data_IF_635620341693
#
_entry.id   IF_635620341693
#
_cell.length_a   1.000
_cell.length_b   1.000
_cell.length_c   1.000
_cell.angle_alpha   90.00
_cell.angle_beta   90.00
_cell.angle_gamma   90.00
#
_symmetry.space_group_name_H-M   'P 1'
#
loop_
_entity.id
_entity.type
_entity.pdbx_description
1 polymer ?
#
# COMPACT_ATOMS: atom_id res chain seq x y z
N UNK A 1 7.19 -19.09 3.83
CA UNK A 1 6.69 -18.62 2.35
C UNK A 1 7.73 -18.74 1.20
N UNK A 2 7.46 -20.13 0.44
CA UNK A 2 8.50 -20.21 -1.00
C UNK A 2 8.23 -19.22 -1.77
N UNK A 3 9.07 -18.22 -2.42
CA UNK A 3 8.96 -17.85 -3.18
C UNK A 3 9.11 -18.36 -4.28
N UNK A 4 7.97 -17.95 -5.41
CA UNK A 4 7.53 -18.88 -6.55
C UNK A 4 8.41 -18.02 -7.57
N UNK A 5 9.80 -18.44 -7.92
CA UNK A 5 10.30 -17.77 -8.99
C UNK A 5 9.81 -18.24 -9.92
N UNK A 6 9.16 -17.23 -10.64
CA UNK A 6 8.97 -16.98 -12.14
C UNK A 6 9.61 -16.83 -13.24
N UNK A 7 9.40 -17.35 -14.09
CA UNK A 7 10.14 -17.37 -15.65
C UNK A 7 10.03 -15.33 -15.86
N UNK A 8 11.16 -15.42 -16.51
CA UNK A 8 11.18 -13.74 -16.88
C UNK A 8 9.88 -13.13 -17.71
N UNK A 9 9.60 -14.30 -18.50
CA UNK A 9 8.71 -13.66 -19.33
C UNK A 9 7.39 -13.61 -18.48
N UNK A 10 6.75 -14.46 -17.25
CA UNK A 10 6.10 -14.25 -16.32
C UNK A 10 6.30 -13.36 -15.40
N UNK A 11 7.46 -12.36 -15.83
CA UNK A 11 7.57 -11.15 -14.09
C UNK A 11 7.52 -9.81 -15.23
N UNK A 12 7.52 -10.22 -16.55
CA UNK A 12 7.52 -9.08 -17.82
C UNK A 12 5.98 -8.86 -17.65
N UNK A 13 5.22 -10.21 -17.92
CA UNK A 13 4.23 -10.24 -17.91
C UNK A 13 3.36 -9.47 -16.87
N UNK A 14 3.82 -9.99 -15.45
CA UNK A 14 3.20 -9.00 -14.30
C UNK A 14 3.36 -7.88 -14.04
N UNK A 15 4.67 -7.14 -14.66
CA UNK A 15 5.47 -5.74 -14.34
C UNK A 15 4.10 -5.12 -15.71
N UNK A 16 3.69 -5.54 -16.47
CA UNK A 16 3.07 -4.99 -17.69
C UNK A 16 1.10 -4.70 -17.40
N UNK A 17 0.83 -5.78 -16.76
CA UNK A 17 -0.25 -5.89 -16.44
C UNK A 17 -0.30 -4.98 -15.39
N UNK A 18 0.04 -5.02 -14.45
CA UNK A 18 0.07 -4.37 -13.16
C UNK A 18 0.24 -3.30 -13.50
N UNK A 19 0.81 -2.18 -13.94
CA UNK A 19 0.86 -0.93 -14.72
C UNK A 19 -0.12 -0.66 -15.27
N UNK A 20 -0.96 -1.36 -16.21
CA UNK A 20 -2.11 -1.06 -16.94
C UNK A 20 -2.84 -1.03 -16.10
N UNK A 21 -3.24 -1.81 -14.88
CA UNK A 21 -4.21 -1.91 -13.73
C UNK A 21 -4.12 -0.33 -13.02
N UNK A 22 -2.79 -0.15 -12.41
CA UNK A 22 -2.56 1.07 -11.79
C UNK A 22 -2.52 2.36 -12.70
N UNK A 23 -2.91 2.59 -13.79
CA UNK A 23 -2.58 3.61 -14.43
C UNK A 23 -4.01 3.86 -15.28
N UNK A 24 -5.08 2.83 -15.28
CA UNK A 24 -6.52 2.80 -15.29
C UNK A 24 -6.35 2.27 -17.19
N UNK A 25 -5.19 1.86 -17.99
CA UNK A 25 -5.51 1.16 -19.19
C UNK A 25 -6.03 0.41 -19.04
N UNK A 26 -6.32 -0.41 -17.94
CA UNK A 26 -7.17 -2.13 -17.73
C UNK A 26 -7.85 -1.23 -16.64
N UNK A 27 -9.43 -0.97 -16.82
CA UNK A 27 -10.13 -0.32 -16.19
C UNK A 27 -10.90 -1.32 -15.03
N UNK A 28 -11.00 -0.84 -13.86
CA UNK A 28 -11.73 -1.25 -12.37
C UNK A 28 -13.16 -2.14 -13.27
N UNK A 29 -13.52 -3.46 -12.92
CA UNK A 29 -14.49 -4.33 -13.32
C UNK A 29 -14.21 -4.39 -14.81
N UNK A 30 -13.38 -4.53 -15.34
CA UNK A 30 -12.87 -4.32 -16.49
C UNK A 30 -12.66 -5.80 -16.34
N UNK A 31 -13.35 -6.59 -17.75
CA UNK A 31 -13.21 -8.33 -17.87
C UNK A 31 -11.86 -8.52 -18.41
N UNK A 32 -10.84 -9.48 -17.88
CA UNK A 32 -9.47 -9.57 -18.67
C UNK A 32 -9.80 -10.91 -19.78
N UNK A 33 -9.47 -10.31 -20.89
CA UNK A 33 -8.90 -11.44 -22.26
C UNK A 33 -7.81 -11.81 -22.36
N UNK A 34 -7.98 -13.03 -22.26
CA UNK A 34 -6.00 -13.29 -21.84
C UNK A 34 -5.55 -13.15 -23.50
N UNK A 35 -5.70 -13.32 -24.69
CA UNK A 35 -5.65 -12.96 -25.58
C UNK A 35 -4.85 -11.29 -25.81
N UNK A 36 -5.73 -10.25 -25.66
CA UNK A 36 -5.40 -9.09 -25.24
C UNK A 36 -4.04 -8.88 -24.96
N UNK A 37 -3.97 -9.46 -23.75
CA UNK A 37 -2.92 -9.60 -22.66
C UNK A 37 -1.49 -10.49 -23.28
N UNK A 38 -2.03 -11.67 -23.94
CA UNK A 38 -0.53 -11.70 -25.05
C UNK A 38 -0.24 -11.05 -25.73
N UNK A 39 -1.00 -10.18 -26.45
CA UNK A 39 -0.24 -8.81 -27.33
C UNK A 39 0.24 -8.06 -26.46
N UNK A 40 -0.29 -7.48 -25.77
CA UNK A 40 -0.12 -6.12 -24.85
C UNK A 40 1.51 -6.94 -24.17
N UNK A 41 1.94 -7.66 -23.73
CA UNK A 41 2.72 -8.04 -22.99
C UNK A 41 3.97 -8.94 -23.87
N UNK A 42 3.54 -9.13 -25.14
CA UNK A 42 4.49 -9.91 -26.43
C UNK A 42 4.97 -10.83 -25.42
N UNK A 43 4.14 -11.79 -24.99
CA UNK A 43 4.75 -13.50 -24.43
C UNK A 43 3.38 -14.44 -24.30
N UNK A 44 3.45 -15.95 -24.60
CA UNK A 44 2.92 -16.62 -24.98
C UNK A 44 2.00 -16.80 -23.88
N UNK A 45 0.99 -17.47 -23.70
CA UNK A 45 -0.31 -17.87 -22.46
C UNK A 45 0.20 -18.03 -21.48
N UNK A 46 0.96 -19.29 -21.27
CA UNK A 46 1.49 -19.97 -19.84
C UNK A 46 1.95 -18.46 -19.07
N UNK A 47 3.01 -17.32 -19.54
CA UNK A 47 3.46 -16.59 -18.69
C UNK A 47 2.08 -15.67 -18.09
N UNK A 48 1.57 -15.15 -19.31
CA UNK A 48 0.08 -14.47 -18.92
C UNK A 48 -0.51 -15.05 -17.77
N UNK A 49 -0.56 -16.15 -17.89
CA UNK A 49 -1.83 -17.11 -16.43
C UNK A 49 -0.75 -17.03 -15.31
N UNK A 50 0.17 -17.29 -15.13
CA UNK A 50 1.56 -17.46 -14.22
C UNK A 50 1.11 -15.78 -13.35
N UNK A 51 1.41 -14.32 -14.30
CA UNK A 51 1.15 -13.19 -13.84
C UNK A 51 0.03 -12.87 -13.97
N UNK A 52 -1.26 -13.84 -14.33
CA UNK A 52 -3.03 -13.23 -13.55
C UNK A 52 -2.80 -14.02 -12.22
N UNK A 53 -2.27 -15.09 -11.59
CA UNK A 53 -2.36 -15.65 -10.99
C UNK A 53 -1.40 -15.38 -9.87
N UNK A 54 -0.34 -14.62 -10.06
CA UNK A 54 -0.06 -13.82 -8.94
C UNK A 54 -0.95 -12.22 -8.52
N UNK A 55 -0.92 -11.72 -9.88
CA UNK A 55 -1.47 -10.28 -9.33
C UNK A 55 -3.25 -10.69 -8.59
N UNK A 56 -4.18 -11.77 -9.46
CA UNK A 56 -5.00 -12.17 -7.99
C UNK A 56 -5.06 -12.58 -6.91
N UNK A 57 -3.67 -13.85 -6.42
CA UNK A 57 -2.84 -13.22 -5.06
C UNK A 57 -2.73 -11.84 -4.52
N UNK A 58 -2.67 -10.81 -4.92
CA UNK A 58 -2.11 -9.69 -4.73
C UNK A 58 -3.30 -8.84 -4.70
N UNK A 59 -4.37 -9.16 -4.97
CA UNK A 59 -5.64 -8.45 -5.41
C UNK A 59 -5.68 -7.56 -6.15
N UNK A 60 -5.12 -7.49 -7.09
CA UNK A 60 -5.32 -6.71 -8.25
C UNK A 60 -6.98 -6.85 -9.39
N UNK A 61 -6.79 -8.30 -9.33
CA UNK A 61 -7.63 -8.88 -10.41
C UNK A 61 -8.61 -9.95 -9.77
N UNK A 62 -9.88 -10.36 -9.27
CA UNK A 62 -10.74 -11.32 -9.31
C UNK A 62 -10.62 -12.53 -10.35
N UNK A 63 -10.12 -13.86 -10.28
CA UNK A 63 -10.21 -14.78 -10.91
C UNK A 63 -11.31 -16.24 -10.39
N UNK A 64 -12.53 -15.95 -11.72
CA UNK A 64 -13.27 -16.87 -11.53
C UNK A 64 -12.74 -18.18 -11.81
N UNK A 65 -13.04 -19.57 -11.68
CA UNK A 65 -13.29 -20.70 -11.87
C UNK A 65 -14.28 -20.96 -12.80
N UNK A 66 -13.51 -21.04 -14.47
CA UNK A 66 -14.12 -21.00 -15.46
C UNK A 66 -15.27 -19.61 -16.28
N UNK A 67 -14.63 -18.63 -15.50
CA UNK A 67 -15.72 -17.33 -15.61
C UNK A 67 -14.54 -16.54 -16.18
N UNK A 68 -13.05 -16.47 -16.32
CA UNK A 68 -12.30 -15.65 -16.30
C UNK A 68 -11.89 -14.65 -14.99
N UNK A 69 -11.34 -13.78 -15.66
CA UNK A 69 -10.98 -12.66 -14.69
C UNK A 69 -11.51 -11.34 -14.78
N UNK A 70 -11.26 -10.30 -13.30
CA UNK A 70 -11.77 -9.41 -14.03
C UNK A 70 -10.91 -8.05 -12.75
N UNK A 71 -10.48 -6.96 -13.18
CA UNK A 71 -9.64 -5.74 -12.60
C UNK A 71 -11.04 -5.57 -11.61
N UNK A 72 -9.99 -6.17 -10.11
CA UNK A 72 -10.53 -5.67 -9.43
C UNK A 72 -10.90 -4.39 -9.01
N UNK A 73 -12.31 -4.11 -8.48
CA UNK A 73 -13.22 -2.73 -8.12
C UNK A 73 -13.37 -3.14 -6.23
N UNK A 74 -13.52 -1.74 -5.99
CA UNK A 74 -13.40 -1.92 -4.40
C UNK A 74 -14.90 -0.60 -3.89
N UNK A 75 -15.53 -1.27 -3.31
CA UNK A 75 -16.78 -0.20 -2.83
C UNK A 75 -16.14 0.14 -1.38
N UNK A 76 -17.11 1.44 -1.64
CA UNK A 76 -16.50 2.99 -0.68
C UNK A 76 -16.71 1.69 0.79
N UNK A 77 -17.60 1.14 1.04
CA UNK A 77 -17.84 0.18 1.90
C UNK A 77 -16.82 -1.16 2.49
N UNK A 78 -16.23 -1.55 1.37
CA UNK A 78 -15.08 -2.59 1.43
C UNK A 78 -14.00 -1.96 1.98
N UNK A 79 -13.48 -0.46 1.44
CA UNK A 79 -12.36 0.53 2.20
C UNK A 79 -12.73 0.59 3.59
N UNK A 80 -13.88 1.43 3.81
CA UNK A 80 -14.25 1.93 5.17
C UNK A 80 -13.53 0.47 6.04
N UNK A 81 -14.10 -0.77 5.48
CA UNK A 81 -14.36 -2.16 6.61
C UNK A 81 -13.00 -2.71 6.51
N UNK A 82 -11.73 -2.66 5.45
CA UNK A 82 -10.28 -2.54 5.66
C UNK A 82 -9.70 -2.01 6.17
N UNK A 83 -9.89 -0.67 6.63
CA UNK A 83 -9.49 0.47 7.03
C UNK A 83 -9.53 0.72 8.79
N UNK A 84 -10.77 0.44 9.07
CA UNK A 84 -11.32 0.22 10.49
C UNK A 84 -10.41 -1.41 11.33
N UNK A 85 -10.58 -2.69 10.37
CA UNK A 85 -9.14 -3.67 10.76
C UNK A 85 -8.02 -3.18 10.80
N UNK A 86 -7.31 -2.22 10.01
CA UNK A 86 -6.23 -2.52 9.74
C UNK A 86 -6.07 -1.55 10.96
N UNK A 87 -6.80 -0.44 11.28
CA UNK A 87 -6.87 0.14 12.62
C UNK A 87 -6.21 -0.39 13.98
N UNK A 88 -7.32 -1.51 13.60
CA UNK A 88 -7.18 -2.13 15.18
C UNK A 88 -5.66 -3.06 15.45
N UNK A 89 -5.87 -3.90 14.06
CA UNK A 89 -4.38 -4.58 13.67
C UNK A 89 -3.16 -3.48 14.12
N UNK A 90 -2.94 -2.33 13.19
CA UNK A 90 -2.06 -2.17 13.40
C UNK A 90 -1.82 -1.14 14.82
N UNK A 91 -2.77 -0.70 15.31
CA UNK A 91 -2.92 -0.23 16.29
C UNK A 91 -2.26 -1.47 17.28
N UNK A 92 -2.38 -2.73 17.20
CA UNK A 92 -1.95 -3.73 18.44
C UNK A 92 -0.62 -3.90 18.02
N UNK A 93 -0.22 -3.69 16.92
CA UNK A 93 1.34 -3.92 16.41
C UNK A 93 2.25 -3.16 16.91
N UNK A 94 1.43 -1.74 16.83
CA UNK A 94 2.59 -0.51 17.47
C UNK A 94 2.64 -1.17 18.57
N UNK A 95 1.82 -0.87 19.80
CA UNK A 95 1.83 -1.35 21.22
C UNK A 95 3.22 -2.65 21.07
N UNK A 96 3.34 -3.45 20.25
CA UNK A 96 4.14 -4.42 20.68
C UNK A 96 5.63 -4.09 20.21
N UNK A 97 5.64 -3.03 18.97
CA UNK A 97 6.81 -2.59 18.75
C UNK A 97 7.14 -1.65 19.78
N UNK A 98 6.26 -1.05 20.34
CA UNK A 98 7.05 0.29 21.44
C UNK A 98 7.99 -0.42 22.18
N UNK A 99 7.66 -1.70 23.30
CA UNK A 99 8.50 -3.06 23.74
C UNK A 99 10.14 -3.02 23.52
N UNK A 100 10.17 -3.24 21.99
CA UNK A 100 10.90 -4.20 21.45
C UNK A 100 12.00 -2.87 20.52
N UNK A 101 11.50 -1.66 20.14
CA UNK A 101 11.95 -0.97 19.67
C UNK A 101 13.33 -0.13 20.20
N UNK A 102 14.28 -0.36 19.04
CA UNK A 102 16.29 0.10 19.55
C UNK A 102 16.38 1.56 19.20
N UNK A 103 17.41 1.50 19.78
CA UNK A 103 17.90 3.51 18.90
C UNK A 103 18.43 3.38 17.78
N UNK A 104 18.39 2.28 17.05
CA UNK A 104 19.01 1.80 15.80
C UNK A 104 17.76 2.14 14.80
N UNK A 105 16.76 1.62 15.16
CA UNK A 105 15.08 1.48 14.75
C UNK A 105 14.31 2.88 14.64
N UNK A 106 14.66 3.61 16.09
CA UNK A 106 13.88 4.72 16.23
C UNK A 106 14.49 5.87 14.88
N UNK A 107 16.23 5.66 15.13
CA UNK A 107 17.05 6.48 14.04
C UNK A 107 16.75 6.05 12.28
N UNK A 108 16.19 4.62 11.95
CA UNK A 108 15.59 4.22 10.86
C UNK A 108 14.54 5.11 10.18
N UNK A 109 13.52 4.93 11.54
CA UNK A 109 12.27 6.01 11.21
C UNK A 109 12.27 7.17 11.33
N UNK A 110 13.01 8.03 11.93
CA UNK A 110 13.56 9.23 11.79
C UNK A 110 14.18 9.46 10.81
N UNK A 111 14.81 8.67 9.88
CA UNK A 111 15.30 9.37 8.74
C UNK A 111 14.39 9.01 7.21
N UNK A 112 13.51 8.07 7.68
CA UNK A 112 12.49 7.67 6.90
C UNK A 112 11.78 9.07 6.78
N UNK A 113 11.29 9.24 7.90
CA UNK A 113 9.93 10.66 7.57
C UNK A 113 10.89 11.98 7.40
N UNK A 114 12.02 12.15 7.63
CA UNK A 114 12.50 13.01 7.56
C UNK A 114 13.23 13.42 5.65
N UNK A 115 13.54 12.54 5.24
CA UNK A 115 13.23 11.92 3.30
C UNK A 115 12.10 12.40 2.60
N UNK A 116 10.98 11.95 3.32
CA UNK A 116 9.94 11.94 2.83
C UNK A 116 9.78 13.81 3.17
N UNK A 117 9.48 13.94 4.44
CA UNK A 117 9.35 16.05 4.92
C UNK A 117 10.60 16.92 3.68
N UNK A 118 11.96 16.14 3.00
CA UNK A 118 12.37 17.13 2.51
C UNK A 118 11.67 17.06 0.81
N UNK A 119 11.65 15.56 0.52
CA UNK A 119 10.80 15.75 -0.61
C UNK A 119 9.74 16.42 -0.81
N UNK A 120 8.61 16.45 0.21
CA UNK A 120 7.70 17.44 -0.04
C UNK A 120 7.81 18.48 -0.33
N UNK A 121 8.86 19.11 0.74
CA UNK A 121 9.14 20.64 0.87
C UNK A 121 9.41 20.54 -0.65
N UNK A 122 10.68 20.20 -1.49
CA UNK A 122 11.31 20.09 -2.34
C UNK A 122 10.19 20.58 -3.95
N UNK A 123 9.07 19.32 -3.91
CA UNK A 123 8.09 19.50 -4.56
C UNK A 123 7.16 20.30 -4.40
N UNK A 124 6.88 20.97 -3.27
CA UNK A 124 6.14 22.29 -3.19
C UNK A 124 6.93 23.83 -3.40
N UNK A 125 8.08 23.69 -3.74
CA UNK A 125 9.29 24.85 -3.84
C UNK A 125 8.91 25.15 -5.24
N UNK A 126 9.23 23.89 -5.96
CA UNK A 126 9.45 23.65 -7.33
C UNK A 126 8.10 23.79 -8.12
N UNK A 127 7.25 23.67 -7.25
CA UNK A 127 5.55 23.58 -8.05
C UNK A 127 5.33 22.75 -9.13
N UNK A 128 5.80 21.52 -8.73
CA UNK A 128 5.96 20.08 -9.19
C UNK A 128 3.83 19.22 -8.85
N UNK A 129 4.31 18.85 -9.46
CA UNK A 129 2.38 17.93 -9.33
C UNK A 129 2.62 17.12 -8.06
N UNK A 130 1.67 17.32 -7.39
CA UNK A 130 1.17 15.96 -6.28
C UNK A 130 0.85 14.30 -6.93
N UNK A 131 0.88 14.48 -8.31
CA UNK A 131 0.92 13.12 -8.99
C UNK A 131 2.17 12.45 -9.21
N UNK A 132 3.16 13.15 -9.33
CA UNK A 132 4.69 12.89 -9.28
C UNK A 132 4.96 12.26 -8.45
N UNK A 133 4.75 12.63 -7.19
CA UNK A 133 5.10 12.23 -5.29
C UNK A 133 4.42 11.13 -5.22
N UNK A 134 3.25 10.80 -5.74
CA UNK A 134 2.50 9.70 -4.87
C UNK A 134 3.44 8.29 -5.16
N UNK A 135 4.14 8.00 -5.97
CA UNK A 135 4.99 6.86 -6.13
C UNK A 135 6.05 6.56 -4.98
N UNK A 136 6.60 7.86 -4.64
CA UNK A 136 7.46 8.53 -3.63
C UNK A 136 7.23 8.20 -2.26
N UNK A 137 6.29 8.31 -1.87
CA UNK A 137 4.89 8.57 -1.12
C UNK A 137 4.96 7.46 -0.57
N UNK A 138 4.73 6.29 -1.44
CA UNK A 138 3.69 5.07 -1.03
C UNK A 138 5.24 4.03 -1.30
N UNK A 139 6.23 4.53 -1.48
CA UNK A 139 7.92 3.16 -1.70
C UNK A 139 8.04 4.17 -0.12
N UNK A 140 8.30 5.36 0.54
CA UNK A 140 7.82 5.49 1.72
C UNK A 140 7.57 5.20 3.00
N UNK A 141 6.19 5.21 2.80
CA UNK A 141 4.89 4.67 3.52
C UNK A 141 5.29 3.26 3.93
N UNK A 142 5.67 2.35 2.84
CA UNK A 142 5.69 1.27 3.41
C UNK A 142 6.96 1.05 3.80
N UNK A 143 8.07 1.33 3.47
CA UNK A 143 9.15 1.12 4.41
C UNK A 143 8.96 1.58 5.97
N UNK A 144 8.31 2.36 6.28
CA UNK A 144 8.06 3.03 7.67
C UNK A 144 7.22 2.12 7.96
N UNK A 145 5.63 1.18 7.33
CA UNK A 145 5.24 0.38 7.64
C UNK A 145 5.77 -0.80 8.37
N UNK A 146 6.38 -1.61 7.37
CA UNK A 146 7.04 -2.69 6.69
C UNK A 146 8.42 -2.75 8.20
N UNK A 147 9.16 -1.67 8.83
CA UNK A 147 10.03 -2.00 9.75
C UNK A 147 9.17 -1.84 10.93
N UNK A 148 8.06 -1.07 11.18
CA UNK A 148 7.12 -1.37 12.64
C UNK A 148 6.70 -2.96 12.71
N UNK A 149 6.39 -3.40 11.81
CA UNK A 149 5.76 -4.95 11.40
C UNK A 149 7.55 -5.96 12.13
N UNK A 150 8.54 -5.45 11.17
CA UNK A 150 9.92 -6.44 11.45
C UNK A 150 9.93 -6.08 12.92
N UNK A 151 10.13 -4.80 13.61
CA UNK A 151 10.31 -4.71 14.94
C UNK A 151 9.04 -5.47 15.92
N UNK A 152 8.24 -5.76 15.39
CA UNK A 152 7.01 -6.07 16.57
C UNK A 152 7.40 -7.93 16.54
N UNK A 153 8.45 -8.58 15.86
CA UNK A 153 8.41 -9.98 15.28
C UNK A 153 7.26 -10.89 15.74
N UNK A 154 5.87 -10.13 14.84
CA UNK A 154 4.99 -11.30 14.95
C UNK A 154 4.25 -11.43 13.50
N UNK A 155 5.14 -12.75 13.09
CA UNK A 155 4.87 -13.23 11.50
C UNK A 155 3.38 -13.46 11.70
N UNK A 156 2.71 -13.95 12.49
CA UNK A 156 0.82 -14.31 11.67
C UNK A 156 0.49 -12.46 11.94
N UNK A 157 0.30 -11.44 12.75
CA UNK A 157 0.20 -10.20 12.25
C UNK A 157 0.88 -9.44 11.26
N UNK A 158 2.11 -10.00 10.62
CA UNK A 158 2.68 -9.44 9.07
C UNK A 158 1.97 -9.79 8.44
N UNK A 159 1.46 -11.65 8.49
CA UNK A 159 0.91 -12.12 7.34
C UNK A 159 -0.90 -11.54 7.37
N UNK A 160 -0.94 -11.11 8.26
CA UNK A 160 -2.31 -10.59 8.08
C UNK A 160 -2.24 -9.05 7.89
N UNK A 161 -1.31 -8.61 8.13
CA UNK A 161 -1.23 -7.32 7.39
C UNK A 161 -1.37 -7.31 5.81
N UNK A 162 -0.36 -8.00 5.45
CA UNK A 162 -0.41 -8.41 3.93
C UNK A 162 -2.12 -8.36 3.09
N UNK A 163 -2.43 -9.20 3.69
CA UNK A 163 -3.94 -9.02 3.55
C UNK A 163 -4.85 -8.21 3.46
N UNK A 164 -4.81 -7.75 4.69
CA UNK A 164 -5.54 -6.35 4.77
C UNK A 164 -4.95 -5.03 4.09
N UNK A 165 -4.08 -4.96 3.86
CA UNK A 165 -2.80 -3.82 3.06
C UNK A 165 -2.73 -4.70 1.36
N UNK A 166 -3.70 -5.20 0.09
CA UNK A 166 -3.45 -5.13 -1.28
C UNK A 166 -2.99 -4.08 -2.00
N UNK A 167 -1.60 -4.22 -2.74
CA UNK A 167 -1.08 -3.19 -3.49
C UNK A 167 -1.69 -2.28 -3.99
N UNK A 168 -3.15 -2.93 -4.86
CA UNK A 168 -4.16 -1.81 -5.57
C UNK A 168 -4.67 -1.20 -4.73
N UNK A 169 -5.36 -1.71 -3.50
CA UNK A 169 -6.27 -0.46 -2.43
C UNK A 169 -5.30 0.56 -1.91
N UNK A 170 -4.21 0.25 -1.48
CA UNK A 170 -2.96 1.42 -1.29
C UNK A 170 -2.30 2.55 -1.97
N UNK A 171 -2.41 1.53 -3.08
CA UNK A 171 -2.26 2.54 -4.46
C UNK A 171 -3.34 3.49 -4.48
N UNK A 172 -5.08 3.05 -4.49
CA UNK A 172 -6.08 3.73 -5.00
C UNK A 172 -6.28 4.58 -4.12
N UNK A 173 -6.42 4.66 -2.87
CA UNK A 173 -6.24 5.72 -2.00
C UNK A 173 -5.59 6.20 -1.87
N UNK A 174 -4.12 6.32 -2.08
CA UNK A 174 -3.50 7.43 -2.14
C UNK A 174 -3.49 7.90 -3.54
N UNK A 175 -4.09 7.50 -4.40
CA UNK A 175 -4.22 8.96 -5.64
C UNK A 175 -5.11 9.96 -5.18
N UNK A 176 -5.88 10.09 -4.46
CA UNK A 176 -6.54 10.84 -3.90
C UNK A 176 -5.94 12.26 -3.18
N UNK A 177 -4.53 11.63 -2.88
CA UNK A 177 -4.35 12.43 -1.78
C UNK A 177 -3.62 14.05 -2.57
N UNK A 178 -3.78 14.98 -1.94
CA UNK A 178 -3.42 16.16 -2.18
C UNK A 178 -1.76 16.35 -1.20
N UNK A 179 -1.36 17.36 -1.52
CA UNK A 179 0.10 17.71 -0.46
C UNK A 179 -0.13 17.87 0.62
N UNK A 180 -1.36 18.68 0.87
CA UNK A 180 -1.96 18.74 2.32
C UNK A 180 -1.93 16.89 3.01
N UNK A 181 -2.80 16.14 2.89
CA UNK A 181 -2.84 15.00 2.87
C UNK A 181 -1.48 14.11 3.06
N UNK A 182 -0.56 14.08 2.30
CA UNK A 182 0.78 13.59 2.34
C UNK A 182 1.57 14.26 3.41
N UNK A 183 1.22 15.53 3.09
CA UNK A 183 1.97 15.98 4.56
C UNK A 183 1.52 15.92 6.34
N UNK A 184 -0.02 15.72 6.23
CA UNK A 184 -0.49 14.96 7.55
C UNK A 184 -0.09 13.87 7.64
N UNK A 185 0.23 12.86 6.79
CA UNK A 185 0.64 11.50 7.12
C UNK A 185 2.16 11.64 7.30
N UNK A 186 3.28 12.80 6.97
CA UNK A 186 4.58 12.99 7.30
C UNK A 186 4.28 13.02 8.72
N UNK A 187 3.51 14.16 8.97
CA UNK A 187 3.63 14.52 10.52
C UNK A 187 2.88 13.30 11.59
N UNK A 188 1.79 12.49 11.03
CA UNK A 188 1.12 11.32 11.75
C UNK A 188 2.50 10.15 12.53
N UNK A 189 3.23 10.01 11.22
CA UNK A 189 4.63 9.21 11.61
C UNK A 189 5.58 9.34 12.07
N UNK A 190 5.96 10.98 12.34
CA UNK A 190 6.95 11.82 13.52
C UNK A 190 6.09 11.70 15.10
N UNK A 191 4.92 12.19 14.82
CA UNK A 191 4.12 11.37 16.35
C UNK A 191 4.34 9.72 16.83
N UNK A 192 4.46 9.14 15.32
CA UNK A 192 4.24 7.96 15.77
C UNK A 192 5.79 7.46 16.39
N UNK A 193 6.51 8.20 16.30
CA UNK A 193 8.23 8.12 15.80
C UNK A 193 8.57 8.61 17.78
N UNK A 194 7.79 9.57 17.89
CA UNK A 194 7.60 10.34 19.28
C UNK A 194 7.44 9.27 20.24
N UNK A 195 6.08 8.93 20.14
CA UNK A 195 5.65 8.14 21.42
C UNK A 195 6.40 6.57 21.21
N UNK A 196 7.20 6.48 20.05
CA UNK A 196 7.89 5.09 20.41
C UNK A 196 9.52 5.56 21.15
N UNK A 197 9.69 6.49 21.06
CA UNK A 197 10.94 7.22 22.04
C UNK A 197 10.58 7.14 22.92
N UNK A 198 9.30 7.41 23.73
CA UNK A 198 8.50 7.98 24.76
C UNK A 198 8.58 6.37 25.26
N UNK A 199 8.12 5.68 24.83
CA UNK A 199 8.03 3.82 25.67
C UNK A 199 5.99 4.13 26.05
N UNK A 200 5.73 5.45 25.27
CA UNK A 200 3.90 5.14 25.17
C UNK A 200 2.75 4.31 24.92
N UNK A 201 2.85 2.95 25.06
CA UNK A 201 2.22 2.24 24.27
C UNK A 201 0.67 2.88 24.10
N UNK A 202 0.21 3.43 24.93
CA UNK A 202 -1.24 3.98 24.60
C UNK A 202 -1.21 5.17 23.73
N UNK A 203 -0.29 5.94 23.30
CA UNK A 203 0.21 7.09 23.15
C UNK A 203 0.16 6.98 21.56
N UNK A 204 1.23 5.89 21.44
CA UNK A 204 1.38 4.84 19.71
C UNK A 204 0.71 4.31 19.18
N UNK A 205 -0.12 3.52 19.80
CA UNK A 205 -1.74 3.28 19.82
C UNK A 205 -2.51 4.19 18.95
N UNK A 206 -2.61 5.01 19.80
CA UNK A 206 -3.74 6.28 19.37
C UNK A 206 -3.59 6.71 17.74
N UNK A 207 -2.09 7.08 17.98
CA UNK A 207 -1.80 7.57 16.82
C UNK A 207 -1.62 6.72 15.60
N UNK A 208 -1.10 5.52 15.87
CA UNK A 208 -1.39 4.72 14.47
C UNK A 208 -3.19 4.71 13.69
N UNK A 209 -3.88 4.33 15.36
CA UNK A 209 -5.24 4.30 14.76
C UNK A 209 -5.70 5.65 13.89
N UNK A 210 -5.54 6.97 14.66
CA UNK A 210 -5.75 8.07 14.09
C UNK A 210 -5.36 7.96 12.33
N UNK A 211 -3.88 8.00 12.33
CA UNK A 211 -3.41 7.52 11.25
C UNK A 211 -4.37 6.84 9.83
N UNK A 212 -4.16 5.71 10.72
CA UNK A 212 -4.92 4.84 9.29
C UNK A 212 -6.05 5.03 8.97
N UNK A 213 -6.95 5.93 9.85
CA UNK A 213 -8.20 5.78 9.60
C UNK A 213 -8.48 7.52 8.92
N UNK A 214 -7.90 8.16 9.07
CA UNK A 214 -7.30 9.30 8.40
C UNK A 214 -7.61 9.46 6.73
N UNK A 215 -6.33 8.03 6.18
CA UNK A 215 -6.67 7.81 4.82
C UNK A 215 -7.75 7.23 4.57
N UNK A 216 -8.56 6.38 5.49
CA UNK A 216 -10.03 6.16 4.97
C UNK A 216 -10.95 7.59 4.59
N UNK A 217 -10.96 8.29 5.55
CA UNK A 217 -11.35 9.39 5.74
C UNK A 217 -11.80 9.82 4.09
N UNK A 218 -10.06 10.63 4.08
CA UNK A 218 -9.81 11.41 2.74
C UNK A 218 -10.38 10.55 1.34
N UNK A 219 -10.35 9.00 1.62
CA UNK A 219 -10.70 8.45 -0.15
C UNK A 219 -12.32 8.50 0.42
N UNK A 220 -12.56 8.25 1.33
CA UNK A 220 -14.57 8.12 1.13
C UNK A 220 -14.86 9.95 0.37
N UNK A 221 -13.90 11.16 0.99
CA UNK A 221 -14.92 12.21 0.43
C UNK A 221 -14.41 12.17 -1.48
N UNK A 222 -13.87 11.60 -1.72
CA UNK A 222 -12.94 11.66 -3.17
C UNK A 222 -13.66 9.97 -3.91
N UNK A 223 -14.68 9.29 -3.19
CA UNK A 223 -14.82 8.12 -3.83
C UNK A 223 -15.18 8.34 -5.02
N UNK A 224 -16.39 9.44 -5.41
CA UNK A 224 -17.30 9.62 -6.70
C UNK A 224 -16.33 10.46 -7.88
N UNK A 225 -15.15 10.37 -7.74
CA UNK A 225 -13.42 10.69 -8.51
C UNK A 225 -13.12 9.95 -9.74
N UNK A 226 -13.28 8.59 -9.44
CA UNK A 226 -13.46 7.63 -10.20
C UNK A 226 -14.39 6.64 -10.98
#
# INVERSE_FOLDING_TARGET
MQRVVMSRAADKAYFIIREAILNGNLKEAEKIVEEDLVELCQVSRTPVRDALNKLNYEGFIKLKQNQGGWVRQWSKEEVREVFEARALVEGYIIQLTTDKVMDEDIAFLTNNVSDLENIITSHIDKNINVESIIPIFLENNRAFHDKLYEICRNDRLRNLMFALSPPPLVHRTAKVFDFKRIQQSCNDHKMIVTALKSKDRKWAQSVMQAHILAAADSYSEHFNDF
#
